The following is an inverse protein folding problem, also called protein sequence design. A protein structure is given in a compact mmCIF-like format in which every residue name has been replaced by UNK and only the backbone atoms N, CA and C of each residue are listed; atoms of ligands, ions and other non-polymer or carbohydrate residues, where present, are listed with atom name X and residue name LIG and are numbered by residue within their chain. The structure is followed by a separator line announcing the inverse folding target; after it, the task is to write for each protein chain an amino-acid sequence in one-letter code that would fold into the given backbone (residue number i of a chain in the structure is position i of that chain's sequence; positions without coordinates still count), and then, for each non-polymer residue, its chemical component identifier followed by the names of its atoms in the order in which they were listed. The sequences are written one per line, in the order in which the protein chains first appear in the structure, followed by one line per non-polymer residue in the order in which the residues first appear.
data_IF_265800890659
#
_entry.id   IF_265800890659
#
_cell.length_a   1.000
_cell.length_b   1.000
_cell.length_c   1.000
_cell.angle_alpha   90.00
_cell.angle_beta   90.00
_cell.angle_gamma   90.00
#
_symmetry.space_group_name_H-M   'P 1'
#
loop_
_entity.id
_entity.type
_entity.pdbx_description
1 polymer ?
#
# COMPACT_ATOMS: atom_id res chain seq x y z
N UNK A 1 14.58 -11.57 -3.81
CA UNK A 1 13.45 -11.93 -5.10
C UNK A 1 14.70 -11.85 -6.10
N UNK A 2 14.66 -12.86 -6.37
CA UNK A 2 15.52 -13.61 -7.45
C UNK A 2 15.01 -12.91 -9.04
N UNK A 3 15.85 -12.24 -9.75
CA UNK A 3 15.29 -12.21 -11.21
C UNK A 3 15.32 -11.19 -11.60
N UNK A 4 15.08 -9.69 -10.84
CA UNK A 4 15.35 -8.49 -11.50
C UNK A 4 16.07 -7.84 -11.82
N UNK A 5 16.40 -7.25 -13.44
CA UNK A 5 17.85 -6.62 -13.04
C UNK A 5 17.81 -5.37 -12.61
N UNK A 6 18.65 -4.64 -12.22
CA UNK A 6 18.96 -3.29 -11.89
C UNK A 6 18.79 -2.48 -13.07
N UNK A 7 17.77 -0.94 -12.81
CA UNK A 7 17.11 -0.26 -13.76
C UNK A 7 17.74 0.62 -13.56
N UNK A 8 18.53 1.72 -14.32
CA UNK A 8 18.91 3.17 -14.40
C UNK A 8 17.81 3.89 -14.66
N UNK A 9 17.70 4.87 -13.44
CA UNK A 9 16.22 6.26 -13.49
C UNK A 9 16.99 7.49 -13.99
N UNK A 10 16.46 7.93 -14.43
CA UNK A 10 16.67 9.38 -15.03
C UNK A 10 15.74 10.34 -14.45
N UNK A 11 15.77 11.73 -14.64
CA UNK A 11 14.46 12.58 -14.98
C UNK A 11 14.43 12.77 -16.50
N UNK A 12 12.97 13.32 -16.78
CA UNK A 12 12.53 13.21 -18.02
C UNK A 12 12.85 14.39 -18.36
N UNK A 13 13.69 15.41 -18.92
CA UNK A 13 15.03 15.34 -19.62
C UNK A 13 15.93 14.53 -20.09
N UNK A 14 16.28 13.64 -19.64
CA UNK A 14 17.58 12.76 -19.70
C UNK A 14 16.99 11.02 -20.27
N UNK A 15 15.34 10.95 -20.54
CA UNK A 15 15.05 9.58 -20.99
C UNK A 15 15.63 8.99 -22.01
N UNK A 16 15.78 7.67 -21.81
CA UNK A 16 16.21 6.91 -23.26
C UNK A 16 16.37 5.74 -23.04
N UNK A 17 16.72 4.66 -24.19
CA UNK A 17 16.28 3.59 -23.85
C UNK A 17 16.56 2.47 -22.62
N UNK A 18 18.15 3.03 -22.52
CA UNK A 18 18.74 2.80 -21.25
C UNK A 18 18.75 3.16 -19.83
N UNK A 19 18.02 4.75 -19.82
CA UNK A 19 17.26 4.94 -18.75
C UNK A 19 16.22 5.44 -18.28
N UNK A 20 15.10 5.09 -17.43
CA UNK A 20 13.65 5.14 -17.30
C UNK A 20 13.31 6.09 -16.54
N UNK A 21 12.51 6.86 -16.61
CA UNK A 21 12.22 8.29 -15.63
C UNK A 21 11.02 6.89 -14.71
N UNK A 22 9.66 6.85 -15.56
CA UNK A 22 9.04 5.70 -14.74
C UNK A 22 9.53 4.62 -13.65
N UNK A 23 9.26 4.50 -12.48
CA UNK A 23 9.69 4.14 -11.89
C UNK A 23 8.23 2.99 -11.29
N UNK A 24 8.55 1.65 -11.91
CA UNK A 24 7.27 0.76 -11.32
C UNK A 24 6.88 0.50 -9.74
N UNK A 25 5.97 0.63 -9.69
CA UNK A 25 5.34 -0.06 -8.28
C UNK A 25 4.58 -1.52 -8.52
N UNK A 26 5.62 -2.46 -7.48
CA UNK A 26 4.23 -3.64 -7.82
C UNK A 26 3.90 -3.51 -5.70
N UNK A 27 2.70 -4.57 -5.94
CA UNK A 27 2.09 -5.03 -4.78
C UNK A 27 1.94 -6.31 -4.35
N UNK A 28 2.27 -6.89 -3.12
CA UNK A 28 2.44 -8.16 -2.76
C UNK A 28 1.44 -8.52 -1.73
N UNK A 29 1.46 -9.24 -1.23
CA UNK A 29 0.51 -9.99 0.17
C UNK A 29 0.42 -9.16 0.85
N UNK A 30 -0.70 -9.17 1.72
CA UNK A 30 -0.73 -8.05 3.14
C UNK A 30 -0.34 -9.21 4.38
N UNK A 31 0.16 -8.86 5.46
CA UNK A 31 -0.02 -10.27 6.29
C UNK A 31 0.17 -9.12 8.05
N UNK A 32 -0.53 -9.93 9.01
CA UNK A 32 -0.12 -9.52 9.68
C UNK A 32 0.48 -10.38 11.25
N UNK A 33 1.31 -9.81 12.19
CA UNK A 33 1.46 -9.80 13.44
C UNK A 33 0.40 -10.86 14.11
N UNK A 34 -1.01 -10.47 14.15
CA UNK A 34 -2.45 -10.84 14.95
C UNK A 34 -2.59 -12.12 14.17
N UNK A 35 -2.72 -11.89 12.73
CA UNK A 35 -3.34 -12.92 12.28
C UNK A 35 -2.72 -13.69 10.98
N UNK A 36 -2.65 -14.80 11.05
CA UNK A 36 -1.45 -16.44 10.74
C UNK A 36 -1.64 -16.36 9.19
N UNK A 37 -3.12 -16.11 8.86
CA UNK A 37 -3.39 -15.64 7.36
C UNK A 37 -3.07 -14.65 6.59
N UNK A 38 -1.81 -14.78 5.50
CA UNK A 38 -2.08 -13.41 4.62
C UNK A 38 -2.99 -13.36 3.63
N UNK A 39 -3.15 -12.11 3.59
CA UNK A 39 -4.42 -11.90 2.31
C UNK A 39 -3.74 -11.82 0.80
N UNK A 40 -4.05 -11.74 -0.05
CA UNK A 40 -3.29 -11.30 -1.47
C UNK A 40 -4.06 -9.36 -0.93
N UNK A 41 -3.24 -9.02 -2.45
CA UNK A 41 -3.82 -7.55 -2.22
C UNK A 41 -5.10 -7.63 -3.35
N UNK A 42 -5.48 -7.94 -3.87
CA UNK A 42 -7.04 -8.38 -4.33
C UNK A 42 -8.14 -8.59 -3.17
N UNK A 43 -7.60 -9.52 -2.45
CA UNK A 43 -9.06 -9.50 -1.01
C UNK A 43 -9.48 -8.44 -0.85
N UNK A 44 -9.00 -7.28 -0.63
CA UNK A 44 -9.52 -5.93 -0.42
C UNK A 44 -10.06 -5.15 -1.53
N UNK A 45 -10.71 -4.05 -1.67
CA UNK A 45 -11.31 -2.98 -2.28
C UNK A 45 -10.30 -2.04 -2.31
N UNK A 46 -9.04 -2.58 -2.67
CA UNK A 46 -7.91 -1.52 -2.76
C UNK A 46 -8.10 -1.00 -4.52
N UNK A 47 -7.01 0.22 -5.00
CA UNK A 47 -7.00 0.32 -6.50
C UNK A 47 -5.86 -0.64 -6.83
N UNK A 48 -6.33 -1.33 -7.69
CA UNK A 48 -5.78 -1.91 -8.81
C UNK A 48 -5.97 -1.60 -10.22
N UNK A 49 -4.61 -2.33 -10.63
CA UNK A 49 -4.63 -1.49 -12.64
C UNK A 49 -5.36 -2.43 -13.26
N UNK A 50 -6.13 -1.85 -14.49
CA UNK A 50 -6.85 -2.68 -15.40
C UNK A 50 -5.62 -3.93 -16.02
N UNK A 51 -4.56 -4.04 -15.58
CA UNK A 51 -3.93 -4.90 -16.27
C UNK A 51 -3.35 -5.80 -15.30
N UNK A 52 -3.91 -7.04 -14.94
CA UNK A 52 -2.96 -7.72 -13.96
C UNK A 52 -1.54 -8.50 -14.95
N UNK A 53 -1.06 -7.59 -15.16
CA UNK A 53 0.76 -7.89 -15.29
C UNK A 53 1.81 -7.93 -14.29
N UNK A 54 2.62 -9.37 -13.77
CA UNK A 54 3.07 -9.18 -12.73
C UNK A 54 4.49 -9.58 -13.15
N UNK A 55 5.74 -9.32 -12.59
CA UNK A 55 6.52 -10.09 -13.19
C UNK A 55 6.58 -11.75 -13.42
N UNK A 56 7.40 -12.80 -14.34
CA UNK A 56 6.87 -14.02 -14.55
C UNK A 56 7.30 -14.54 -13.07
N UNK A 57 6.39 -15.57 -12.83
CA UNK A 57 6.23 -16.13 -11.38
C UNK A 57 6.99 -17.50 -11.51
N UNK A 58 8.43 -17.55 -10.58
CA UNK A 58 9.12 -18.67 -10.85
C UNK A 58 8.68 -19.82 -9.85
N UNK A 59 8.55 -20.89 -10.38
CA UNK A 59 7.74 -22.40 -9.49
C UNK A 59 7.73 -22.07 -7.70
N UNK A 60 8.76 -21.85 -6.93
CA UNK A 60 8.76 -21.36 -5.96
C UNK A 60 8.10 -20.45 -5.28
N UNK A 61 7.59 -19.69 -6.09
CA UNK A 61 6.73 -18.55 -5.76
C UNK A 61 5.42 -18.55 -5.74
N UNK A 62 5.15 -19.38 -7.02
CA UNK A 62 3.70 -20.36 -7.19
C UNK A 62 3.22 -21.21 -5.96
N UNK A 63 4.69 -22.21 -5.45
CA UNK A 63 4.01 -23.30 -4.42
C UNK A 63 4.03 -22.28 -2.90
N UNK A 64 4.49 -21.36 -2.79
CA UNK A 64 4.33 -20.27 -1.54
C UNK A 64 3.79 -19.52 -1.50
N UNK A 65 2.76 -19.13 -2.65
CA UNK A 65 1.10 -18.45 -2.61
C UNK A 65 1.81 -16.62 -3.07
N UNK A 66 3.31 -16.58 -3.02
CA UNK A 66 4.11 -15.06 -3.33
C UNK A 66 2.81 -14.82 -4.81
N UNK A 67 2.66 -13.53 -4.89
CA UNK A 67 1.59 -12.83 -6.37
C UNK A 67 2.07 -11.40 -6.31
N UNK A 68 3.25 -11.08 -7.01
CA UNK A 68 3.67 -9.93 -7.26
C UNK A 68 2.64 -9.28 -8.64
N UNK A 69 2.14 -7.76 -8.10
CA UNK A 69 1.28 -7.93 -9.04
C UNK A 69 1.76 -6.16 -9.41
N UNK A 70 1.26 -6.01 -10.74
CA UNK A 70 1.88 -4.08 -10.71
C UNK A 70 0.42 -3.21 -10.14
N UNK A 71 0.85 -2.33 -10.10
CA UNK A 71 0.17 -1.40 -8.99
C UNK A 71 -0.71 -0.19 -10.42
N UNK A 72 -1.57 0.41 -9.57
CA UNK A 72 -1.90 1.81 -10.36
C UNK A 72 -1.29 2.90 -10.02
N UNK A 73 0.20 3.04 -9.25
CA UNK A 73 0.67 4.10 -8.70
C UNK A 73 1.99 4.25 -9.53
N UNK A 74 2.51 5.56 -10.37
CA UNK A 74 2.64 6.07 -11.16
C UNK A 74 4.05 7.04 -10.30
N UNK A 75 5.48 6.19 -10.02
CA UNK A 75 6.53 7.00 -9.90
C UNK A 75 7.36 7.69 -10.88
N UNK A 76 7.32 8.99 -10.88
CA UNK A 76 8.93 9.27 -11.56
C UNK A 76 10.06 9.84 -10.70
N UNK A 77 10.98 9.72 -11.21
CA UNK A 77 12.55 9.58 -10.68
C UNK A 77 12.89 10.74 -10.18
N UNK A 78 13.47 11.21 -9.02
CA UNK A 78 13.45 12.64 -8.98
C UNK A 78 12.54 13.88 -9.46
N UNK A 79 11.26 13.08 -9.01
CA UNK A 79 9.74 14.42 -8.85
C UNK A 79 9.74 13.96 -8.09
N UNK A 80 9.55 15.35 -6.83
CA UNK A 80 8.68 15.06 -5.40
C UNK A 80 7.47 15.31 -5.67
N UNK A 81 6.61 14.78 -6.25
CA UNK A 81 5.43 14.52 -6.57
C UNK A 81 4.33 14.81 -5.05
N UNK A 82 3.42 15.94 -4.97
CA UNK A 82 2.53 15.91 -3.81
C UNK A 82 1.43 14.76 -4.02
N UNK A 83 0.25 14.62 -2.99
CA UNK A 83 -0.05 13.69 -3.25
C UNK A 83 -0.57 13.11 -4.08
N UNK A 84 -0.56 12.04 -4.82
CA UNK A 84 -1.26 12.03 -6.04
C UNK A 84 -2.19 10.74 -5.72
N UNK A 85 -3.46 10.12 -5.84
CA UNK A 85 -4.02 9.40 -5.69
C UNK A 85 -4.67 8.42 -6.62
N UNK A 86 -4.66 6.95 -6.00
CA UNK A 86 -4.55 6.39 -7.60
C UNK A 86 -5.93 6.00 -7.66
N UNK A 87 -6.46 5.92 -7.35
CA UNK A 87 -8.38 6.17 -7.37
C UNK A 87 -8.82 6.31 -6.34
N UNK A 88 -10.13 6.94 -6.40
CA UNK A 88 -11.49 7.12 -5.42
C UNK A 88 -12.63 5.73 -5.48
N UNK A 89 -12.82 5.31 -4.14
CA UNK A 89 -13.78 4.36 -4.00
C UNK A 89 -14.58 5.11 -3.39
N UNK A 90 -16.20 5.07 -3.95
CA UNK A 90 -17.44 5.21 -3.08
C UNK A 90 -18.11 4.12 -2.91
N UNK A 91 -18.76 4.07 -1.32
CA UNK A 91 -20.02 3.40 -0.81
C UNK A 91 -20.72 3.69 -0.71
N UNK A 92 -21.97 3.20 -0.66
CA UNK A 92 -23.44 3.87 -0.48
C UNK A 92 -23.95 3.04 0.91
N UNK A 93 -24.15 3.12 1.54
CA UNK A 93 -25.10 2.87 2.96
C UNK A 93 -26.19 1.57 2.68
N UNK A 94 -27.02 2.36 1.58
CA UNK A 94 -27.91 1.35 1.34
C UNK A 94 -27.42 -0.01 0.41
N UNK A 95 -26.28 -0.04 -0.06
CA UNK A 95 -25.48 -1.27 -0.73
C UNK A 95 -25.14 -2.18 0.20
N UNK A 96 -25.22 -3.37 0.15
CA UNK A 96 -25.22 -4.92 0.91
C UNK A 96 -23.37 -5.21 0.24
N UNK A 97 -23.43 -4.90 -0.77
CA UNK A 97 -22.29 -5.76 -1.36
C UNK A 97 -20.78 -4.10 -0.60
N UNK A 98 -21.28 -3.10 -0.78
CA UNK A 98 -20.76 -2.19 -0.23
C UNK A 98 -20.19 -2.38 1.23
N UNK A 99 -21.21 -2.45 1.84
CA UNK A 99 -20.99 -2.76 3.01
C UNK A 99 -20.24 -4.05 3.41
N UNK A 100 -20.55 -5.25 3.18
CA UNK A 100 -19.49 -6.07 2.92
C UNK A 100 -17.95 -6.04 2.60
N UNK A 101 -17.47 -5.05 1.79
CA UNK A 101 -16.17 -4.41 1.49
C UNK A 101 -15.94 -3.30 2.48
N UNK A 102 -16.66 -2.51 3.24
CA UNK A 102 -16.11 -1.67 4.10
C UNK A 102 -15.61 -2.72 5.48
N UNK A 103 -16.51 -3.70 5.79
CA UNK A 103 -16.49 -4.36 6.98
C UNK A 103 -15.15 -4.97 6.56
N UNK A 104 -15.32 -5.56 5.80
CA UNK A 104 -13.89 -6.25 5.33
C UNK A 104 -12.51 -5.11 5.64
N UNK A 105 -12.76 -4.27 4.79
CA UNK A 105 -11.47 -3.17 5.29
C UNK A 105 -11.45 -2.86 6.90
N UNK A 106 -12.24 -2.55 7.40
CA UNK A 106 -12.12 -2.25 8.66
C UNK A 106 -11.70 -3.25 9.49
N UNK A 107 -11.94 -4.68 9.33
CA UNK A 107 -11.67 -6.11 9.08
C UNK A 107 -10.16 -6.20 9.29
N UNK A 108 -9.79 -6.04 8.52
CA UNK A 108 -7.82 -6.14 7.75
C UNK A 108 -7.20 -4.62 8.46
N UNK A 109 -7.90 -3.33 8.93
CA UNK A 109 -7.12 -2.74 9.30
C UNK A 109 -7.33 -2.51 10.99
N UNK A 110 -8.40 -3.57 11.48
CA UNK A 110 -8.23 -3.58 12.64
C UNK A 110 -7.25 -4.77 13.63
N UNK A 111 -6.94 -5.79 12.39
CA UNK A 111 -6.53 -6.64 12.83
C UNK A 111 -4.69 -6.46 12.17
N UNK A 112 -4.30 -4.81 11.98
CA UNK A 112 -3.24 -4.32 11.64
C UNK A 112 -2.53 -5.19 10.52
N UNK A 113 -3.29 -5.38 9.55
CA UNK A 113 -2.82 -5.95 8.55
C UNK A 113 -2.06 -5.18 7.81
N UNK A 114 -0.72 -4.79 6.96
CA UNK A 114 0.64 -4.16 6.38
C UNK A 114 0.44 -4.83 5.19
N UNK A 115 0.78 -3.86 3.92
CA UNK A 115 1.34 -3.97 2.82
C UNK A 115 2.61 -3.70 2.63
N UNK A 116 3.37 -4.93 1.64
CA UNK A 116 4.38 -5.11 1.03
C UNK A 116 4.31 -4.54 -0.59
N UNK A 117 4.79 -3.55 -0.37
CA UNK A 117 5.13 -3.29 -1.86
C UNK A 117 6.66 -3.25 -1.98
N UNK A 118 7.02 -3.52 -3.72
CA UNK A 118 7.95 -3.34 -4.34
C UNK A 118 8.04 -1.97 -5.13
N UNK A 119 9.12 -1.42 -4.94
CA UNK A 119 9.67 -0.55 -6.00
C UNK A 119 11.42 -0.54 -6.51
N UNK A 120 11.44 -0.21 -7.94
CA UNK A 120 12.62 -0.57 -8.00
C UNK A 120 13.11 -1.84 -7.68
N UNK A 121 12.05 -2.90 -7.88
CA UNK A 121 12.97 -4.29 -7.15
C UNK A 121 13.42 -4.20 -5.92
N UNK A 122 13.18 -3.49 -5.12
CA UNK A 122 13.67 -3.49 -3.36
C UNK A 122 12.23 -3.23 -2.85
N UNK A 123 11.92 -3.59 -1.71
CA UNK A 123 10.90 -3.97 -0.39
C UNK A 123 10.72 -2.34 -0.34
N UNK A 124 9.64 -1.80 0.37
CA UNK A 124 9.39 -0.61 0.75
C UNK A 124 9.79 -0.55 2.03
N UNK A 125 10.13 0.74 2.96
CA UNK A 125 10.74 0.11 4.34
C UNK A 125 10.18 1.27 4.99
N UNK A 126 9.17 0.99 6.04
CA UNK A 126 8.66 2.26 6.95
C UNK A 126 9.00 2.78 8.13
N UNK A 127 9.85 3.60 8.20
CA UNK A 127 10.14 3.73 9.26
C UNK A 127 9.37 4.78 10.43
N UNK A 128 9.29 4.46 11.46
CA UNK A 128 8.10 5.68 12.46
C UNK A 128 9.98 5.41 13.70
N UNK A 129 9.09 6.30 14.41
CA UNK A 129 9.69 7.12 15.77
C UNK A 129 8.81 6.42 17.00
N UNK A 130 10.06 5.65 17.65
CA UNK A 130 9.19 5.09 18.97
C UNK A 130 9.23 5.44 20.21
N UNK A 131 9.91 5.06 21.24
CA UNK A 131 9.94 5.75 22.27
C UNK A 131 11.02 7.18 22.17
N UNK A 132 11.41 7.99 22.64
CA UNK A 132 12.16 8.54 22.55
C UNK A 132 13.68 8.66 21.78
N UNK A 133 14.17 8.90 20.87
CA UNK A 133 15.48 8.87 20.37
C UNK A 133 15.70 6.85 19.41
N UNK A 134 14.40 6.37 19.83
CA UNK A 134 14.20 5.43 19.15
C UNK A 134 13.63 5.59 17.71
N UNK A 135 14.20 4.96 16.77
CA UNK A 135 13.57 4.73 15.38
C UNK A 135 13.18 3.34 14.81
N UNK A 136 12.31 3.05 14.75
CA UNK A 136 12.03 1.51 13.96
C UNK A 136 12.02 1.46 12.97
N UNK A 137 12.67 0.58 11.62
CA UNK A 137 11.93 0.22 10.00
C UNK A 137 10.97 -1.37 9.98
N UNK A 138 10.49 -1.43 9.62
CA UNK A 138 9.74 -2.38 9.27
C UNK A 138 9.32 -2.75 7.36
N UNK A 139 9.74 -3.65 7.07
CA UNK A 139 9.37 -3.90 5.55
C UNK A 139 7.80 -4.14 5.89
N UNK A 140 7.58 -3.03 5.13
CA UNK A 140 5.59 -2.90 5.32
C UNK A 140 5.25 -1.87 5.86
N UNK A 141 4.12 -1.44 5.63
CA UNK A 141 3.46 -0.51 6.17
C UNK A 141 2.10 -0.81 6.34
N UNK A 142 0.86 -0.01 7.33
CA UNK A 142 -0.20 -0.90 8.01
C UNK A 142 -1.26 -0.15 6.91
N UNK A 143 -2.38 -1.17 6.40
CA UNK A 143 -3.00 -0.89 5.82
C UNK A 143 -4.46 0.17 5.74
N UNK A 144 -3.62 0.93 7.26
CA UNK A 144 -4.99 1.88 7.35
C UNK A 144 -4.78 2.18 9.06
N UNK A 145 -5.75 3.11 9.59
CA UNK A 145 -5.60 3.51 10.89
C UNK A 145 -6.91 3.53 11.12
N UNK A 146 -7.42 3.08 12.59
CA UNK A 146 -9.51 2.98 12.65
C UNK A 146 -8.79 3.80 13.55
N UNK A 147 -10.18 4.55 14.18
CA UNK A 147 -9.97 5.23 15.30
C UNK A 147 -11.69 5.11 16.08
N UNK A 148 -11.40 3.95 16.62
CA UNK A 148 -12.51 3.57 17.26
C UNK A 148 -13.74 4.23 18.10
N UNK A 149 -14.89 4.86 18.51
CA UNK A 149 -15.61 5.46 19.14
C UNK A 149 -14.87 6.46 20.51
N UNK A 150 -13.92 5.32 21.17
CA UNK A 150 -13.95 5.54 22.89
C UNK A 150 -12.54 6.41 22.24
N UNK A 151 -12.22 7.09 21.13
CA UNK A 151 -11.35 8.19 21.09
C UNK A 151 -9.54 7.59 21.30
N UNK A 152 -9.53 6.67 21.73
CA UNK A 152 -8.04 6.24 22.04
C UNK A 152 -7.34 5.86 20.69
N UNK A 153 -6.36 5.89 19.95
CA UNK A 153 -5.80 6.06 19.16
C UNK A 153 -4.91 4.56 19.05
N UNK A 154 -4.90 3.30 18.60
CA UNK A 154 -4.14 2.38 18.59
C UNK A 154 -3.48 1.90 17.24
N UNK A 155 -2.48 1.43 17.27
CA UNK A 155 -0.92 0.56 16.33
C UNK A 155 -0.59 2.11 15.49
N UNK A 156 -1.03 1.58 14.05
CA UNK A 156 -0.75 2.82 12.39
C UNK A 156 -1.26 4.48 13.52
N UNK A 157 -2.52 4.68 13.97
CA UNK A 157 -2.58 5.97 14.37
C UNK A 157 -1.65 6.69 15.41
N UNK A 158 -1.24 6.10 15.96
CA UNK A 158 -0.35 6.26 17.16
C UNK A 158 1.15 6.60 16.62
N UNK A 159 1.54 5.82 15.45
CA UNK A 159 2.76 5.69 15.27
C UNK A 159 3.29 6.85 13.89
N UNK A 160 2.07 7.21 13.01
CA UNK A 160 2.17 8.44 11.87
C UNK A 160 1.05 9.37 12.28
N UNK A 161 1.26 10.44 11.95
CA UNK A 161 -0.11 11.43 11.59
C UNK A 161 -0.51 11.75 10.53
N UNK A 162 0.68 11.27 9.38
CA UNK A 162 0.21 11.06 8.19
C UNK A 162 -0.48 10.18 7.83
N UNK A 163 -0.96 9.11 8.24
CA UNK A 163 -1.58 7.48 8.42
C UNK A 163 -3.22 7.96 8.80
N UNK A 164 -3.36 9.08 9.65
CA UNK A 164 -4.66 9.55 10.26
C UNK A 164 -5.71 10.21 9.15
N UNK A 165 -5.02 10.39 7.59
CA UNK A 165 -5.49 11.17 6.82
C UNK A 165 -6.54 10.68 6.24
N UNK A 166 -6.28 8.94 6.25
CA UNK A 166 -7.79 7.79 5.75
C UNK A 166 -8.65 8.14 6.77
N UNK A 167 -9.67 9.34 6.55
CA UNK A 167 -10.71 9.76 7.52
C UNK A 167 -12.13 8.71 6.92
N UNK A 168 -12.16 7.76 8.11
CA UNK A 168 -13.61 7.69 8.01
C UNK A 168 -14.95 8.14 8.36
N UNK A 169 -15.16 8.61 7.79
CA UNK A 169 -16.77 9.73 8.13
C UNK A 169 -18.06 8.93 7.65
N UNK A 170 -18.75 8.27 9.07
CA UNK A 170 -20.12 7.32 9.18
C UNK A 170 -21.26 7.72 8.68
N UNK A 171 -21.37 9.08 8.71
CA UNK A 171 -23.00 9.62 8.54
C UNK A 171 -23.66 9.75 7.40
N UNK A 172 -22.99 9.94 6.08
CA UNK A 172 -23.63 9.80 4.90
C UNK A 172 -23.09 9.89 3.78
N UNK A 173 -21.82 9.38 3.19
CA UNK A 173 -21.20 8.88 1.78
C UNK A 173 -19.80 8.57 2.61
N UNK A 174 -19.40 7.16 2.25
CA UNK A 174 -17.98 6.94 2.98
C UNK A 174 -17.15 6.80 1.57
N UNK A 175 -16.45 8.31 1.33
CA UNK A 175 -15.03 8.04 0.35
C UNK A 175 -13.83 7.72 0.95
N UNK A 176 -13.04 6.55 0.35
CA UNK A 176 -12.32 6.00 0.67
C UNK A 176 -10.79 6.31 -0.40
N UNK A 177 -9.95 7.50 0.33
CA UNK A 177 -8.94 7.58 -0.92
C UNK A 177 -7.59 7.39 -0.25
N UNK A 178 -6.59 6.31 -1.19
CA UNK A 178 -5.96 5.46 -1.20
C UNK A 178 -4.43 6.52 -1.66
N UNK A 179 -4.15 6.82 -0.85
CA UNK A 179 -2.81 8.02 -0.77
C UNK A 179 -1.72 7.35 -1.18
N UNK A 180 -0.93 7.25 -1.98
CA UNK A 180 0.61 6.72 -2.07
C UNK A 180 1.55 7.45 -1.18
N UNK A 181 2.53 6.99 -0.37
CA UNK A 181 3.56 7.72 0.49
C UNK A 181 4.48 8.26 -0.48
N UNK A 182 5.17 9.78 -0.50
CA UNK A 182 6.40 10.01 -1.01
C UNK A 182 7.70 8.92 -0.21
N UNK A 183 8.47 7.85 -0.67
CA UNK A 183 9.37 7.72 -0.02
C UNK A 183 10.47 8.11 -0.67
N UNK A 184 10.56 9.34 -0.30
CA UNK A 184 12.23 9.78 -0.50
C UNK A 184 12.53 10.69 0.41
N UNK A 185 13.42 10.81 1.31
CA UNK A 185 14.41 11.47 1.76
C UNK A 185 15.65 11.31 1.67
#
# INVERSE_FOLDING_TARGET
LPGLAPVNYCTKDKQSDTCKNDVSVFVNRLNSEEAIIPYEYHHFDFCTDDHETGPVENLGQVVFGERIRSSPYKLEFKNNQEWNYACKKSYQPGNQEDLKKIKELIHGISLNYQHHWIVDNMPVTWCYQGEPGQQFCSTGFPMGCYLPKSGKPKDACVMNVMLTKLYFHQHKRLSLIFFFFSFYN
#
